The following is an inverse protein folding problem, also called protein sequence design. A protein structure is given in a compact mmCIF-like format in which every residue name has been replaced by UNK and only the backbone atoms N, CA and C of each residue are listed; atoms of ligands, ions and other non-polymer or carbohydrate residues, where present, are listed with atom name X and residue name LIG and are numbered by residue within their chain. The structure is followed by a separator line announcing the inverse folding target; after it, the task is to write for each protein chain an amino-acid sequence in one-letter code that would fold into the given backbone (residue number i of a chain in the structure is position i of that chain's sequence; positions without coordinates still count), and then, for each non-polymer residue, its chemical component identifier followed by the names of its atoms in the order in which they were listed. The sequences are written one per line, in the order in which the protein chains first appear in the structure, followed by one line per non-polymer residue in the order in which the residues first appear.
data_IF_615316422508
#
_entry.id   IF_615316422508
#
_cell.length_a   1.000
_cell.length_b   1.000
_cell.length_c   1.000
_cell.angle_alpha   90.00
_cell.angle_beta   90.00
_cell.angle_gamma   90.00
#
_symmetry.space_group_name_H-M   'P 1'
#
loop_
_entity.id
_entity.type
_entity.pdbx_description
1 polymer ?
#
# COMPACT_ATOMS: atom_id res chain seq x y z
N UNK A 1 56.34 -12.24 -45.73
CA UNK A 1 56.76 -12.72 -46.98
C UNK A 1 55.25 -13.05 -47.41
N UNK A 2 54.88 -12.68 -48.77
CA UNK A 2 55.07 -11.74 -49.53
C UNK A 2 54.24 -11.05 -50.46
N UNK A 3 54.46 -9.83 -50.70
CA UNK A 3 53.64 -8.67 -51.80
C UNK A 3 52.51 -8.80 -51.91
N UNK A 4 52.49 -7.64 -52.13
CA UNK A 4 51.57 -6.80 -53.41
C UNK A 4 50.75 -7.03 -54.71
N UNK A 5 50.05 -7.08 -54.74
CA UNK A 5 49.08 -6.75 -55.99
C UNK A 5 48.27 -5.21 -56.06
N UNK A 6 49.15 -4.36 -57.19
CA UNK A 6 48.23 -3.14 -57.05
C UNK A 6 46.77 -2.95 -58.27
N UNK A 7 46.15 -2.51 -58.41
CA UNK A 7 45.08 -1.96 -59.39
C UNK A 7 44.70 -0.98 -59.00
N UNK A 8 44.60 -0.07 -60.12
CA UNK A 8 43.96 1.15 -60.44
C UNK A 8 42.66 1.86 -60.59
N UNK A 9 42.27 3.27 -59.92
CA UNK A 9 41.71 4.34 -59.85
C UNK A 9 40.48 3.67 -60.93
N UNK A 10 39.45 4.22 -60.45
CA UNK A 10 38.03 4.91 -61.29
C UNK A 10 36.90 5.22 -60.43
N UNK A 11 36.91 6.67 -60.70
CA UNK A 11 35.67 7.71 -60.38
C UNK A 11 35.05 8.12 -61.68
N UNK A 12 33.95 8.24 -61.76
CA UNK A 12 33.13 9.40 -61.16
C UNK A 12 31.76 9.21 -61.20
N UNK A 13 30.74 10.39 -60.13
CA UNK A 13 29.92 11.23 -60.95
C UNK A 13 28.48 10.30 -60.66
N UNK A 14 28.86 10.35 -59.13
CA UNK A 14 26.97 9.86 -58.90
C UNK A 14 26.45 10.73 -57.50
N UNK A 15 26.65 12.39 -56.87
CA UNK A 15 26.99 12.88 -55.66
C UNK A 15 25.88 14.35 -56.09
N UNK A 16 25.22 14.32 -56.62
CA UNK A 16 24.91 15.91 -57.40
C UNK A 16 23.02 15.92 -57.45
N UNK A 17 22.59 14.43 -57.48
CA UNK A 17 20.93 14.04 -57.58
C UNK A 17 20.72 13.93 -56.02
N UNK A 18 21.32 13.53 -55.13
CA UNK A 18 20.83 12.85 -53.64
C UNK A 18 20.48 14.92 -53.03
N UNK A 19 20.72 15.43 -52.85
CA UNK A 19 21.10 16.84 -52.19
C UNK A 19 19.21 17.49 -52.56
N UNK A 20 18.96 17.52 -53.98
CA UNK A 20 17.65 17.97 -54.15
C UNK A 20 16.35 16.96 -53.63
N UNK A 21 16.15 16.06 -53.42
CA UNK A 21 14.92 14.97 -52.77
C UNK A 21 15.26 15.26 -50.68
N UNK A 22 16.23 15.82 -50.66
CA UNK A 22 16.12 15.73 -48.91
C UNK A 22 15.45 16.82 -48.52
N UNK A 23 15.78 18.25 -49.36
CA UNK A 23 14.64 19.16 -49.00
C UNK A 23 13.04 19.12 -49.20
N UNK A 24 12.50 18.78 -49.80
CA UNK A 24 11.12 18.38 -50.45
C UNK A 24 10.23 17.84 -49.35
N UNK A 25 11.30 16.63 -48.32
CA UNK A 25 10.89 15.52 -47.16
C UNK A 25 10.76 16.61 -45.95
N UNK A 26 11.69 17.41 -45.88
CA UNK A 26 12.09 18.28 -44.56
C UNK A 26 10.72 19.19 -44.35
N UNK A 27 10.47 19.70 -45.78
CA UNK A 27 9.70 20.86 -46.16
C UNK A 27 8.01 20.49 -45.27
N UNK A 28 7.88 18.93 -46.10
CA UNK A 28 6.48 18.06 -46.08
C UNK A 28 6.29 18.04 -44.17
N UNK A 29 7.10 17.52 -43.63
CA UNK A 29 6.81 17.26 -42.58
C UNK A 29 6.99 18.69 -41.57
N UNK A 30 7.41 19.68 -41.60
CA UNK A 30 7.49 20.96 -41.16
C UNK A 30 5.49 21.25 -41.48
N UNK A 31 5.54 21.31 -42.69
CA UNK A 31 3.71 21.72 -42.81
C UNK A 31 2.84 20.58 -42.11
N UNK A 32 3.24 19.54 -41.93
CA UNK A 32 2.40 18.18 -41.51
C UNK A 32 2.52 18.66 -39.94
N UNK A 33 3.43 19.05 -39.27
CA UNK A 33 3.94 19.15 -37.82
C UNK A 33 3.04 20.86 -37.68
N UNK A 34 2.98 21.66 -38.30
CA UNK A 34 2.15 23.00 -38.00
C UNK A 34 0.48 22.92 -38.06
N UNK A 35 0.32 21.71 -39.27
CA UNK A 35 -1.10 22.02 -39.28
C UNK A 35 -1.71 20.98 -38.00
N UNK A 36 -0.98 19.50 -37.64
CA UNK A 36 -1.33 18.81 -36.44
C UNK A 36 -1.24 20.00 -35.19
N UNK A 37 -0.53 21.23 -34.65
CA UNK A 37 -0.23 22.00 -33.96
C UNK A 37 -2.03 22.64 -33.74
N UNK A 38 -1.89 23.27 -35.03
CA UNK A 38 -3.10 24.15 -35.25
C UNK A 38 -4.64 23.05 -34.99
N UNK A 39 -4.89 22.39 -35.64
CA UNK A 39 -6.01 21.11 -35.12
C UNK A 39 -6.32 21.15 -33.74
N UNK A 40 -5.19 21.01 -33.20
CA UNK A 40 -4.88 20.68 -31.37
C UNK A 40 -5.44 21.93 -30.84
N UNK A 41 -5.03 22.81 -31.29
CA UNK A 41 -5.00 24.14 -30.62
C UNK A 41 -7.03 24.49 -31.18
N UNK A 42 -7.12 24.52 -31.98
CA UNK A 42 -8.77 24.55 -32.48
C UNK A 42 -9.71 23.30 -31.82
N UNK A 43 -9.25 22.07 -31.31
CA UNK A 43 -10.26 21.19 -30.55
C UNK A 43 -9.88 21.90 -29.25
N UNK A 44 -9.03 22.03 -28.54
CA UNK A 44 -9.07 22.44 -27.16
C UNK A 44 -9.86 24.23 -26.99
N UNK A 45 -9.83 24.89 -28.22
CA UNK A 45 -10.43 26.13 -28.19
C UNK A 45 -12.17 25.74 -28.13
N UNK A 46 -12.43 24.47 -29.11
CA UNK A 46 -13.79 24.81 -29.61
C UNK A 46 -14.20 23.98 -27.65
N UNK A 47 -13.43 22.82 -27.47
CA UNK A 47 -13.90 22.19 -25.85
C UNK A 47 -14.19 23.58 -24.89
N UNK A 48 -13.28 24.23 -24.77
CA UNK A 48 -13.44 25.64 -23.79
C UNK A 48 -14.75 26.25 -23.91
N UNK A 49 -15.13 26.92 -25.36
CA UNK A 49 -16.83 27.28 -26.00
C UNK A 49 -17.47 26.50 -25.63
N UNK A 50 -17.39 25.05 -25.70
CA UNK A 50 -18.84 23.99 -25.33
C UNK A 50 -18.45 24.20 -23.86
N UNK A 51 -17.22 24.12 -23.17
CA UNK A 51 -17.45 24.00 -21.19
C UNK A 51 -18.07 25.05 -20.77
N UNK A 52 -17.88 26.60 -21.59
CA UNK A 52 -18.23 27.72 -21.00
C UNK A 52 -19.57 28.25 -21.35
N UNK A 53 -20.56 27.38 -22.82
CA UNK A 53 -21.10 27.97 -23.01
C UNK A 53 -22.85 27.45 -22.75
N UNK A 54 -22.63 26.40 -21.80
CA UNK A 54 -23.40 25.79 -21.41
C UNK A 54 -24.21 26.31 -20.18
N UNK A 55 -24.97 27.74 -20.06
CA UNK A 55 -25.70 27.44 -19.05
C UNK A 55 -26.50 26.87 -17.47
N UNK A 56 -25.45 26.75 -16.48
CA UNK A 56 -26.03 25.88 -15.67
C UNK A 56 -27.69 25.99 -15.37
N UNK A 57 -28.14 24.78 -15.18
CA UNK A 57 -29.95 25.42 -15.22
C UNK A 57 -29.87 25.61 -14.03
N UNK A 58 -30.80 26.17 -13.30
CA UNK A 58 -30.55 26.89 -12.12
C UNK A 58 -32.51 26.43 -11.55
N UNK A 59 -32.48 24.87 -11.81
CA UNK A 59 -33.23 24.05 -11.94
C UNK A 59 -33.81 23.68 -10.34
N UNK A 60 -34.43 24.06 -9.20
CA UNK A 60 -34.30 23.92 -7.66
C UNK A 60 -35.72 23.00 -7.62
N UNK A 61 -35.68 21.60 -8.64
CA UNK A 61 -36.70 20.74 -8.10
C UNK A 61 -36.27 19.60 -8.56
N UNK A 62 -35.07 18.68 -7.75
CA UNK A 62 -34.90 17.57 -7.89
C UNK A 62 -35.58 16.95 -6.88
N UNK A 63 -36.68 15.56 -7.22
CA UNK A 63 -37.51 15.18 -5.90
C UNK A 63 -36.69 15.16 -4.90
N UNK A 64 -37.08 15.36 -3.71
CA UNK A 64 -36.52 15.01 -2.52
C UNK A 64 -36.76 13.43 -2.34
N UNK A 65 -35.14 12.91 -2.53
CA UNK A 65 -35.42 11.58 -1.93
C UNK A 65 -35.38 11.50 -0.63
N UNK A 66 -36.07 11.32 0.07
CA UNK A 66 -36.79 10.96 1.61
C UNK A 66 -35.81 9.47 1.89
N UNK A 67 -34.20 9.93 1.86
CA UNK A 67 -33.23 9.16 2.51
C UNK A 67 -33.44 8.69 4.04
N UNK A 68 -34.32 7.11 4.09
CA UNK A 68 -34.37 7.18 5.21
C UNK A 68 -32.95 7.23 6.30
N UNK A 69 -33.41 7.62 7.03
CA UNK A 69 -32.65 7.81 8.52
C UNK A 69 -31.18 9.42 8.70
N UNK A 70 -32.30 10.29 8.71
CA UNK A 70 -31.18 11.62 9.26
C UNK A 70 -30.29 10.45 10.59
N UNK A 71 -28.99 10.60 10.52
CA UNK A 71 -28.55 10.37 11.19
C UNK A 71 -27.89 11.92 12.18
N UNK A 72 -29.05 11.93 13.56
CA UNK A 72 -29.07 12.57 14.31
C UNK A 72 -27.69 13.16 14.64
N UNK A 73 -27.72 14.07 14.20
CA UNK A 73 -26.39 15.78 14.22
C UNK A 73 -26.38 16.21 15.65
N UNK A 74 -26.54 14.74 16.53
CA UNK A 74 -25.77 14.33 17.92
C UNK A 74 -24.05 14.26 17.38
N UNK A 75 -23.62 15.53 18.01
CA UNK A 75 -21.63 15.01 17.70
C UNK A 75 -21.49 14.37 18.96
N UNK A 76 -21.68 12.54 17.41
CA UNK A 76 -21.15 11.40 18.25
C UNK A 76 -19.54 11.39 19.01
N UNK A 77 -19.35 12.35 20.07
CA UNK A 77 -18.34 12.54 20.83
C UNK A 77 -16.93 11.19 20.57
N UNK A 78 -16.47 11.05 19.62
CA UNK A 78 -15.32 10.06 19.62
C UNK A 78 -14.48 10.16 19.79
N UNK A 79 -14.67 10.37 21.41
CA UNK A 79 -13.44 10.81 22.25
C UNK A 79 -13.23 8.97 22.74
N UNK A 80 -13.84 7.89 22.32
CA UNK A 80 -13.21 6.61 22.83
C UNK A 80 -13.57 5.53 21.81
N UNK A 81 -13.20 4.52 21.69
CA UNK A 81 -12.33 3.26 21.30
C UNK A 81 -13.94 2.86 20.81
N UNK A 82 -14.87 3.14 21.61
CA UNK A 82 -16.52 2.52 21.43
C UNK A 82 -17.34 3.25 20.48
N UNK A 83 -17.03 4.55 20.14
CA UNK A 83 -17.17 5.30 20.11
C UNK A 83 -17.07 5.51 18.31
N UNK A 84 -15.56 5.21 18.26
CA UNK A 84 -14.84 4.72 16.77
C UNK A 84 -15.06 3.80 16.17
N UNK A 85 -15.27 2.54 17.03
CA UNK A 85 -16.07 1.67 16.45
C UNK A 85 -17.02 1.44 15.97
N UNK A 86 -18.04 1.81 16.62
CA UNK A 86 -19.45 2.22 16.52
C UNK A 86 -19.55 3.09 14.78
N UNK A 87 -18.61 4.35 14.31
CA UNK A 87 -18.82 5.08 13.43
C UNK A 87 -18.15 4.07 12.19
N UNK A 88 -16.73 3.56 12.39
CA UNK A 88 -16.46 2.64 11.30
C UNK A 88 -17.73 1.74 10.92
N UNK A 89 -18.15 0.93 11.90
CA UNK A 89 -19.30 -0.25 11.80
C UNK A 89 -20.11 0.90 11.37
N UNK A 90 -21.36 1.96 11.34
CA UNK A 90 -21.84 2.31 10.62
C UNK A 90 -22.10 2.58 9.41
N UNK A 91 -20.62 3.16 9.17
CA UNK A 91 -20.14 4.10 7.56
C UNK A 91 -20.08 2.50 7.22
N UNK A 92 -19.77 1.36 7.11
CA UNK A 92 -19.76 -0.09 6.39
C UNK A 92 -21.75 0.08 6.26
N UNK A 93 -22.30 -0.01 7.27
CA UNK A 93 -23.36 -0.36 6.62
C UNK A 93 -24.00 0.82 5.19
N UNK A 94 -23.02 1.83 5.21
CA UNK A 94 -23.74 2.33 4.07
C UNK A 94 -23.62 1.38 2.46
N UNK A 95 -24.42 2.20 1.42
CA UNK A 95 -23.68 1.40 0.00
C UNK A 95 -22.94 2.20 -0.46
N UNK A 96 -21.85 1.14 -1.06
CA UNK A 96 -20.67 1.38 -1.19
C UNK A 96 -20.46 2.58 -1.76
N UNK A 97 -21.42 3.25 -2.78
CA UNK A 97 -20.90 4.41 -3.49
C UNK A 97 -21.20 5.52 -2.46
N UNK A 98 -22.21 5.58 -1.70
CA UNK A 98 -22.27 6.21 -0.47
C UNK A 98 -21.41 6.67 0.25
N UNK A 99 -20.78 5.02 0.96
CA UNK A 99 -19.94 5.17 1.32
C UNK A 99 -18.27 5.68 1.43
N UNK A 100 -17.96 5.87 0.15
CA UNK A 100 -16.96 6.40 -1.04
C UNK A 100 -16.97 8.09 -0.65
N UNK A 101 -18.71 8.13 -1.13
CA UNK A 101 -18.57 9.65 -0.70
C UNK A 101 -18.49 10.23 0.48
N UNK A 102 -18.94 9.69 1.30
CA UNK A 102 -18.85 10.22 2.43
C UNK A 102 -17.06 10.49 3.13
N UNK A 103 -16.94 8.98 2.78
CA UNK A 103 -15.51 9.15 3.29
C UNK A 103 -14.58 10.43 2.62
N UNK A 104 -15.25 11.03 1.26
CA UNK A 104 -14.28 12.17 0.48
C UNK A 104 -14.57 13.09 1.22
N UNK A 105 -16.72 13.59 1.29
CA UNK A 105 -16.58 14.51 1.35
C UNK A 105 -16.80 15.09 2.94
N UNK A 106 -16.56 14.30 4.00
CA UNK A 106 -16.81 14.18 5.41
C UNK A 106 -15.69 13.72 5.88
N UNK A 107 -14.47 13.53 5.29
CA UNK A 107 -13.23 13.17 6.16
C UNK A 107 -13.83 12.56 7.34
N UNK A 108 -14.75 11.49 8.05
CA UNK A 108 -14.22 11.38 9.51
C UNK A 108 -13.20 10.80 9.84
N UNK A 109 -12.22 10.22 9.76
CA UNK A 109 -10.94 10.26 10.39
C UNK A 109 -10.09 11.42 9.95
N UNK A 110 -10.32 12.35 9.37
CA UNK A 110 -8.92 13.45 9.18
C UNK A 110 -7.87 12.89 8.61
N UNK A 111 -8.19 11.81 7.24
CA UNK A 111 -6.76 11.44 7.00
C UNK A 111 -6.46 12.10 5.43
N UNK A 112 -7.64 12.64 4.86
CA UNK A 112 -7.66 12.67 3.32
C UNK A 112 -7.06 14.47 3.92
N UNK A 113 -7.70 15.06 4.49
CA UNK A 113 -7.20 16.66 4.53
C UNK A 113 -6.16 16.66 5.23
N UNK A 114 -5.72 15.51 5.70
CA UNK A 114 -3.71 15.44 6.54
C UNK A 114 -2.89 14.90 5.15
N UNK A 115 -3.60 13.69 3.95
CA UNK A 115 -2.80 14.05 3.01
C UNK A 115 -2.56 15.26 2.30
N UNK A 116 -3.40 15.79 2.19
CA UNK A 116 -3.10 17.35 1.29
C UNK A 116 -2.41 18.12 2.13
N UNK A 117 -2.68 18.32 3.54
CA UNK A 117 -1.23 18.83 4.30
C UNK A 117 -0.29 18.64 4.45
N UNK A 118 -0.02 17.20 4.05
CA UNK A 118 1.65 16.99 3.90
C UNK A 118 1.78 16.85 2.72
N UNK A 119 1.08 16.85 1.40
CA UNK A 119 1.83 17.17 0.50
C UNK A 119 2.11 18.84 0.58
N UNK A 120 1.64 19.18 0.70
CA UNK A 120 1.71 20.58 0.88
C UNK A 120 2.82 21.37 1.52
N UNK A 121 3.08 21.08 2.38
CA UNK A 121 4.12 20.68 3.41
C UNK A 121 5.32 19.69 2.64
N UNK A 122 5.67 19.15 2.16
CA UNK A 122 6.69 18.57 1.62
C UNK A 122 6.86 19.16 0.18
N UNK A 123 5.98 19.98 -0.55
CA UNK A 123 6.07 21.08 -1.39
C UNK A 123 6.90 22.10 -1.13
N UNK A 124 6.20 22.70 0.26
CA UNK A 124 6.81 24.24 0.53
C UNK A 124 8.28 23.56 1.41
N UNK A 125 8.56 22.86 1.97
CA UNK A 125 10.08 22.31 2.58
C UNK A 125 10.90 21.91 1.04
N UNK A 126 10.30 21.31 0.01
CA UNK A 126 11.29 21.16 -0.99
C UNK A 126 11.64 22.72 -1.84
N UNK A 127 10.92 23.43 -2.22
CA UNK A 127 11.28 24.77 -2.70
C UNK A 127 11.70 25.61 -2.03
N UNK A 128 11.64 25.34 -0.07
CA UNK A 128 12.89 25.97 0.64
C UNK A 128 14.21 25.46 0.49
N UNK A 129 14.53 24.63 -0.01
CA UNK A 129 15.90 23.94 -0.27
C UNK A 129 15.89 22.71 0.86
N UNK A 130 14.70 22.36 1.42
CA UNK A 130 14.79 21.03 2.75
C UNK A 130 14.88 20.14 1.61
N UNK A 131 14.54 18.95 2.19
CA UNK A 131 14.64 17.75 2.18
C UNK A 131 13.42 16.98 2.79
N UNK A 132 11.72 17.28 2.62
CA UNK A 132 11.12 16.80 3.18
C UNK A 132 11.18 15.03 4.13
N UNK A 133 11.47 14.54 2.97
CA UNK A 133 11.64 13.00 3.34
C UNK A 133 12.68 12.66 4.91
N UNK A 134 13.50 13.73 4.61
CA UNK A 134 14.45 13.64 5.81
C UNK A 134 13.91 14.20 6.98
N UNK A 135 12.86 15.06 7.02
CA UNK A 135 12.08 15.85 7.94
C UNK A 135 11.31 14.95 9.26
N UNK A 136 11.52 14.02 10.33
CA UNK A 136 11.06 13.26 10.73
C UNK A 136 9.83 13.81 11.62
N UNK A 137 9.93 15.17 11.73
CA UNK A 137 8.79 16.17 12.54
C UNK A 137 7.91 16.47 11.63
N UNK A 138 7.88 15.91 10.62
CA UNK A 138 6.84 16.77 9.32
C UNK A 138 5.39 16.50 10.19
N UNK A 139 5.27 15.28 10.11
CA UNK A 139 3.96 15.03 10.59
C UNK A 139 3.54 15.60 11.98
N UNK A 140 4.48 16.10 12.80
CA UNK A 140 4.50 16.38 14.27
C UNK A 140 4.05 17.85 14.39
N UNK A 141 4.04 18.66 13.29
CA UNK A 141 3.81 19.77 13.07
C UNK A 141 2.41 20.21 11.91
N UNK A 142 1.62 19.03 11.80
CA UNK A 142 0.67 19.03 10.83
C UNK A 142 -0.38 18.10 11.56
N UNK A 143 -0.20 17.08 12.34
CA UNK A 143 -1.05 16.51 13.33
C UNK A 143 -0.91 16.70 14.56
N UNK A 144 -1.14 17.01 15.59
CA UNK A 144 -1.37 17.23 17.07
C UNK A 144 -1.74 15.94 17.47
N UNK A 145 -1.50 15.70 18.49
CA UNK A 145 -1.56 14.23 19.10
C UNK A 145 -3.39 14.50 19.98
N UNK A 146 -4.28 13.69 19.56
CA UNK A 146 -5.45 13.67 20.26
C UNK A 146 -5.29 13.12 22.13
N UNK A 147 -6.29 14.36 22.92
CA UNK A 147 -6.14 13.92 24.20
C UNK A 147 -6.93 12.51 24.21
N UNK A 148 -7.43 12.64 23.85
CA UNK A 148 -8.21 11.12 24.06
C UNK A 148 -7.87 10.32 23.22
N UNK A 149 -7.08 9.35 22.94
CA UNK A 149 -5.99 8.73 22.27
C UNK A 149 -6.99 7.46 21.88
N UNK A 150 -7.28 6.99 20.51
CA UNK A 150 -8.58 6.16 20.16
C UNK A 150 -7.34 4.77 19.80
N UNK A 151 -6.47 5.24 19.75
CA UNK A 151 -5.89 3.86 19.26
C UNK A 151 -4.07 3.53 20.17
N UNK A 152 -4.55 3.75 21.08
CA UNK A 152 -3.47 3.36 22.12
C UNK A 152 -2.90 1.72 22.25
N UNK A 153 -1.76 2.01 21.83
CA UNK A 153 -1.27 0.45 21.78
C UNK A 153 -1.22 -0.46 22.74
N UNK A 154 -1.69 -1.44 22.92
CA UNK A 154 -2.55 -2.07 24.18
C UNK A 154 -0.74 -2.33 25.44
N UNK A 155 -1.37 -2.38 26.39
CA UNK A 155 0.01 -2.96 27.53
C UNK A 155 0.92 -3.88 26.93
N UNK A 156 0.76 -5.00 26.32
CA UNK A 156 0.98 -5.84 25.73
C UNK A 156 1.94 -5.61 24.73
N UNK A 157 2.02 -4.74 24.01
CA UNK A 157 2.25 -3.83 22.95
C UNK A 157 3.96 -3.67 23.67
N UNK A 158 4.02 -2.91 24.62
CA UNK A 158 4.88 -2.37 24.84
C UNK A 158 6.11 -3.62 25.94
N UNK A 159 5.42 -4.07 26.51
CA UNK A 159 6.59 -5.70 26.76
C UNK A 159 7.17 -6.67 25.82
N UNK A 160 6.30 -6.95 25.33
CA UNK A 160 6.71 -7.87 24.17
C UNK A 160 8.09 -7.34 22.96
N UNK A 161 7.33 -5.60 22.82
CA UNK A 161 8.61 -5.09 21.89
C UNK A 161 9.44 -4.67 22.96
N UNK A 162 9.61 -4.40 24.11
CA UNK A 162 10.94 -4.40 24.88
C UNK A 162 12.01 -5.29 25.63
N UNK A 163 11.09 -6.36 25.28
CA UNK A 163 11.63 -7.61 25.07
C UNK A 163 12.23 -8.27 23.89
N UNK A 164 11.46 -8.01 22.64
CA UNK A 164 11.87 -7.97 21.49
C UNK A 164 13.70 -7.27 21.47
N UNK A 165 13.52 -5.55 21.70
CA UNK A 165 14.53 -5.08 21.32
C UNK A 165 15.58 -5.29 22.43
N UNK A 166 15.55 -5.83 23.89
CA UNK A 166 16.52 -6.35 24.47
C UNK A 166 17.03 -7.50 23.71
N UNK A 167 16.74 -8.20 23.34
CA UNK A 167 16.73 -9.50 22.24
C UNK A 167 17.81 -9.32 21.54
N UNK A 168 17.09 -8.14 20.61
CA UNK A 168 18.19 -8.38 19.60
C UNK A 168 19.83 -7.08 19.63
N UNK A 169 19.59 -6.18 20.92
CA UNK A 169 20.43 -5.63 21.33
C UNK A 169 21.53 -6.63 21.94
N UNK A 170 21.24 -7.75 22.61
CA UNK A 170 22.12 -8.79 23.25
C UNK A 170 22.24 -10.01 22.51
N UNK A 171 21.65 -10.22 21.17
CA UNK A 171 21.52 -11.84 20.59
C UNK A 171 22.85 -11.67 19.25
N UNK A 172 24.10 -12.02 20.14
CA UNK A 172 24.60 -12.85 18.64
C UNK A 172 23.89 -14.13 17.90
N UNK A 173 23.28 -14.72 19.42
CA UNK A 173 22.42 -16.10 18.61
C UNK A 173 21.11 -16.20 19.24
N UNK A 174 19.85 -16.70 18.83
CA UNK A 174 19.22 -16.86 19.03
C UNK A 174 19.04 -17.66 20.40
N UNK A 175 17.89 -17.20 21.88
CA UNK A 175 18.00 -18.15 22.95
C UNK A 175 17.62 -19.61 22.53
N UNK A 176 18.23 -20.68 22.61
CA UNK A 176 17.97 -22.32 22.81
C UNK A 176 17.01 -22.53 23.92
N UNK A 177 16.46 -21.99 24.83
CA UNK A 177 16.16 -22.61 25.89
C UNK A 177 14.51 -22.26 25.52
N UNK A 178 13.75 -23.19 25.79
CA UNK A 178 11.97 -23.19 25.88
C UNK A 178 11.38 -21.83 26.03
N UNK A 179 11.49 -21.19 26.90
CA UNK A 179 10.72 -19.86 27.33
C UNK A 179 12.06 -18.51 26.94
N UNK A 180 11.19 -17.85 26.30
CA UNK A 180 11.72 -16.57 26.03
C UNK A 180 11.66 -15.78 24.37
N UNK A 181 11.53 -16.61 23.48
CA UNK A 181 12.02 -15.98 22.50
C UNK A 181 11.19 -15.24 21.83
N UNK A 182 11.21 -13.62 21.77
CA UNK A 182 9.95 -12.65 21.03
C UNK A 182 10.97 -12.79 19.66
N UNK A 183 9.98 -12.77 18.81
CA UNK A 183 10.03 -12.49 16.52
C UNK A 183 9.06 -11.74 16.78
N UNK A 184 9.13 -11.20 15.43
CA UNK A 184 8.15 -10.27 14.56
C UNK A 184 7.13 -11.45 13.68
N UNK A 185 6.05 -10.92 13.88
CA UNK A 185 4.90 -11.71 12.87
C UNK A 185 4.85 -10.48 12.17
N UNK A 186 4.67 -10.40 11.10
CA UNK A 186 4.04 -10.07 9.73
C UNK A 186 3.42 -10.48 8.79
N UNK A 187 1.89 -9.66 9.22
CA UNK A 187 1.33 -9.35 8.47
C UNK A 187 1.50 -9.29 7.00
N UNK A 188 1.84 -9.76 5.91
CA UNK A 188 2.08 -9.61 4.87
C UNK A 188 0.73 -9.17 3.38
N UNK A 189 0.52 -8.44 3.44
CA UNK A 189 -0.48 -7.94 2.50
C UNK A 189 -0.23 -8.11 1.24
N UNK A 190 -0.24 -8.43 0.18
CA UNK A 190 -0.40 -8.78 -1.49
C UNK A 190 0.00 -7.09 -1.69
N UNK A 191 1.53 -7.10 -2.36
CA UNK A 191 1.61 -5.51 -2.73
C UNK A 191 1.04 -4.26 -2.29
N UNK A 192 0.93 -4.49 -0.90
CA UNK A 192 0.90 -3.37 0.50
C UNK A 192 2.08 -3.15 0.95
N UNK A 193 3.21 -3.24 0.45
CA UNK A 193 4.33 -2.89 0.96
C UNK A 193 5.60 -4.10 1.35
N UNK A 194 4.84 -5.41 1.20
CA UNK A 194 5.80 -6.22 1.95
C UNK A 194 7.04 -6.45 1.39
N UNK A 195 7.95 -6.08 0.40
CA UNK A 195 8.97 -6.21 -0.14
C UNK A 195 9.74 -5.47 0.88
N UNK A 196 9.37 -3.64 1.10
CA UNK A 196 9.80 -2.95 1.66
C UNK A 196 10.23 -3.24 3.17
N UNK A 197 9.28 -3.60 3.65
CA UNK A 197 9.52 -4.66 5.42
C UNK A 197 10.26 -5.23 5.38
N UNK A 198 10.66 -5.74 4.29
CA UNK A 198 11.33 -7.32 4.50
C UNK A 198 12.98 -6.89 4.13
N UNK A 199 12.89 -5.84 3.33
CA UNK A 199 14.35 -5.32 2.95
C UNK A 199 14.53 -4.12 4.54
N UNK A 200 14.14 -3.91 5.19
CA UNK A 200 14.07 -2.82 6.25
C UNK A 200 14.84 -3.72 7.38
N UNK A 201 14.14 -5.36 7.34
CA UNK A 201 14.48 -6.22 8.41
C UNK A 201 15.82 -6.91 8.28
N UNK A 202 16.36 -7.09 6.45
CA UNK A 202 17.16 -7.89 6.33
C UNK A 202 18.37 -6.58 6.58
N UNK A 203 18.63 -5.16 6.54
CA UNK A 203 19.00 -3.72 6.61
C UNK A 203 19.34 -3.97 8.70
N UNK A 204 18.43 -4.70 9.25
CA UNK A 204 18.51 -4.45 10.51
C UNK A 204 18.85 -6.00 11.96
N UNK A 205 18.44 -7.04 10.67
CA UNK A 205 18.52 -8.70 11.05
C UNK A 205 19.81 -9.39 10.13
N UNK A 206 20.53 -9.97 10.61
CA UNK A 206 21.77 -11.01 10.53
C UNK A 206 20.99 -11.64 9.50
N UNK A 207 21.50 -11.85 8.42
CA UNK A 207 21.12 -12.99 7.17
C UNK A 207 20.54 -13.82 7.67
N UNK A 208 21.18 -14.89 8.45
CA UNK A 208 20.73 -16.05 8.56
C UNK A 208 19.44 -16.26 9.48
N UNK A 209 19.19 -15.47 10.36
CA UNK A 209 18.06 -14.55 11.05
C UNK A 209 16.63 -14.24 10.29
N UNK A 210 16.41 -13.72 8.70
CA UNK A 210 15.76 -13.48 8.35
C UNK A 210 15.04 -14.29 7.05
N UNK A 211 14.00 -15.39 6.92
CA UNK A 211 14.01 -16.17 5.76
C UNK A 211 14.20 -15.55 4.45
N UNK A 212 15.04 -16.54 3.71
CA UNK A 212 15.19 -15.85 2.26
C UNK A 212 14.01 -15.61 1.56
N UNK A 213 12.73 -16.20 1.27
CA UNK A 213 11.59 -16.07 0.73
C UNK A 213 10.89 -14.63 1.55
N UNK A 214 11.58 -13.65 1.33
CA UNK A 214 10.43 -12.18 1.59
C UNK A 214 10.00 -12.38 3.18
N UNK A 215 10.63 -12.48 4.00
CA UNK A 215 10.91 -12.97 5.53
C UNK A 215 9.47 -13.81 5.87
N UNK A 216 8.94 -14.62 4.63
CA UNK A 216 8.20 -15.57 4.88
C UNK A 216 8.90 -16.91 5.46
N UNK A 217 8.20 -18.20 5.52
CA UNK A 217 8.18 -18.96 6.06
C UNK A 217 8.48 -19.77 4.21
N UNK A 218 9.38 -20.72 4.11
CA UNK A 218 9.64 -21.01 2.53
C UNK A 218 9.22 -22.47 2.42
N UNK A 219 8.93 -23.08 1.45
CA UNK A 219 9.00 -24.16 1.18
C UNK A 219 9.60 -25.86 1.94
N UNK A 220 11.00 -24.89 2.99
CA UNK A 220 11.17 -25.96 3.53
C UNK A 220 11.08 -26.03 5.12
N UNK A 221 9.65 -25.11 5.47
CA UNK A 221 9.22 -25.77 7.13
C UNK A 221 8.27 -27.34 6.66
N UNK A 222 9.10 -27.83 7.40
CA UNK A 222 8.85 -29.61 7.62
C UNK A 222 7.38 -29.90 8.65
N UNK A 223 6.46 -30.24 7.63
CA UNK A 223 4.71 -30.78 8.58
C UNK A 223 5.31 -31.77 8.61
N UNK A 224 5.16 -32.47 10.05
CA UNK A 224 4.94 -34.03 10.25
C UNK A 224 3.65 -34.14 10.71
N UNK A 225 3.16 -35.03 10.05
CA UNK A 225 1.61 -35.70 10.04
C UNK A 225 1.63 -36.46 11.55
N UNK A 226 0.51 -36.78 11.83
CA UNK A 226 0.21 -37.68 12.67
C UNK A 226 1.02 -39.19 12.84
N UNK A 227 1.51 -39.45 11.96
CA UNK A 227 2.70 -40.37 11.62
C UNK A 227 3.91 -40.32 11.26
N UNK A 228 4.32 -39.41 11.80
CA UNK A 228 5.66 -38.92 11.82
C UNK A 228 6.06 -38.37 10.70
N UNK A 229 5.23 -38.64 9.22
CA UNK A 229 5.74 -38.64 7.33
C UNK A 229 5.92 -36.95 7.70
N UNK A 230 6.20 -36.87 6.30
CA UNK A 230 6.80 -35.31 5.88
C UNK A 230 5.57 -35.35 4.67
N UNK A 231 4.99 -34.64 5.16
CA UNK A 231 3.69 -34.01 4.26
C UNK A 231 4.47 -32.90 2.94
N UNK A 232 3.85 -33.13 1.70
CA UNK A 232 4.45 -32.02 0.62
C UNK A 232 3.76 -30.46 1.34
N UNK A 233 4.23 -29.68 0.96
CA UNK A 233 3.41 -28.55 1.47
C UNK A 233 3.42 -27.72 0.98
N UNK A 234 1.76 -26.92 0.71
CA UNK A 234 1.12 -26.61 -0.54
C UNK A 234 1.86 -25.14 -0.98
N UNK A 235 2.47 -24.09 0.02
CA UNK A 235 2.76 -22.82 -0.41
C UNK A 235 3.53 -22.50 0.90
N UNK A 236 4.37 -21.66 0.59
CA UNK A 236 5.41 -20.52 0.94
C UNK A 236 4.68 -19.44 1.48
N UNK A 237 4.79 -18.85 3.19
CA UNK A 237 3.83 -17.91 3.34
C UNK A 237 2.40 -18.34 4.04
N UNK A 238 2.25 -19.64 3.95
CA UNK A 238 0.66 -19.80 5.14
C UNK A 238 0.96 -20.44 6.09
N UNK A 239 0.77 -19.36 6.88
CA UNK A 239 0.57 -20.54 8.42
C UNK A 239 -0.33 -20.45 8.47
N UNK A 240 -1.60 -20.13 8.42
CA UNK A 240 -2.71 -20.47 8.70
C UNK A 240 -2.93 -22.39 9.69
N UNK A 241 -2.38 -23.37 8.45
CA UNK A 241 -2.05 -24.40 8.81
C UNK A 241 -0.78 -25.27 9.73
N UNK A 242 -0.17 -23.95 10.69
CA UNK A 242 0.53 -24.50 11.49
C UNK A 242 -0.04 -24.12 12.88
N UNK A 243 0.29 -24.65 13.49
CA UNK A 243 -0.27 -24.81 15.03
C UNK A 243 1.31 -23.62 15.56
N UNK A 244 0.60 -22.87 16.63
CA UNK A 244 1.30 -21.98 17.38
C UNK A 244 2.91 -22.55 18.06
N UNK A 245 2.88 -23.88 18.37
CA UNK A 245 3.98 -24.45 18.52
C UNK A 245 4.76 -24.87 17.80
N UNK A 246 4.28 -25.33 16.48
CA UNK A 246 5.17 -25.51 15.63
C UNK A 246 5.84 -24.21 14.63
N UNK A 247 5.07 -23.32 14.70
CA UNK A 247 5.34 -21.82 14.51
C UNK A 247 6.95 -21.88 15.03
N UNK A 248 6.56 -21.46 16.51
CA UNK A 248 7.83 -21.40 17.23
C UNK A 248 8.75 -22.46 17.67
N UNK A 249 8.45 -23.57 17.22
CA UNK A 249 9.73 -24.79 16.86
C UNK A 249 10.40 -24.20 15.47
N UNK A 250 9.65 -24.08 14.65
CA UNK A 250 10.15 -23.90 12.91
C UNK A 250 11.30 -22.71 13.46
N UNK A 251 10.60 -21.56 13.87
CA UNK A 251 11.78 -20.07 14.17
C UNK A 251 12.89 -20.56 15.13
N UNK A 252 12.63 -21.14 16.19
CA UNK A 252 13.78 -22.24 17.08
C UNK A 252 14.92 -22.57 16.12
N UNK A 253 14.68 -23.46 15.50
CA UNK A 253 15.56 -24.96 14.73
C UNK A 253 16.01 -24.37 13.54
N UNK A 254 15.63 -23.21 13.00
CA UNK A 254 16.25 -22.14 12.02
C UNK A 254 16.72 -20.74 12.22
N UNK A 255 16.57 -20.76 13.99
CA UNK A 255 17.12 -19.41 14.58
C UNK A 255 16.40 -18.29 13.54
N UNK A 256 14.94 -18.09 13.26
CA UNK A 256 15.09 -17.39 12.61
C UNK A 256 13.66 -16.01 13.23
N UNK A 257 13.94 -15.20 13.15
CA UNK A 257 13.43 -13.42 14.48
C UNK A 257 12.26 -13.38 13.72
N UNK A 258 11.63 -13.52 12.02
CA UNK A 258 10.41 -13.34 11.70
C UNK A 258 9.81 -14.67 10.91
N UNK A 259 8.45 -13.95 10.77
CA UNK A 259 7.47 -15.19 9.99
C UNK A 259 6.57 -14.09 9.99
N UNK A 260 6.43 -14.67 8.39
CA UNK A 260 5.36 -13.61 7.68
C UNK A 260 4.25 -14.62 7.17
N UNK A 261 2.95 -13.75 7.38
CA UNK A 261 1.96 -14.88 6.65
C UNK A 261 1.63 -13.82 5.92
N UNK A 262 1.39 -14.42 4.00
CA UNK A 262 0.98 -13.58 3.23
C UNK A 262 -0.63 -14.30 2.10
N UNK A 263 -0.62 -15.61 2.56
CA UNK A 263 -1.50 -15.98 2.48
C UNK A 263 -3.12 -16.00 2.77
N UNK A 264 -2.94 -16.35 3.77
CA UNK A 264 -4.24 -16.70 4.85
C UNK A 264 -4.43 -15.79 5.70
N UNK A 265 -6.10 -15.82 6.02
CA UNK A 265 -6.43 -15.14 6.73
C UNK A 265 -5.54 -14.75 7.99
N UNK A 266 -5.81 -13.73 9.17
CA UNK A 266 -5.63 -13.30 10.16
C UNK A 266 -6.38 -13.86 11.50
N UNK A 267 -6.11 -15.50 12.05
CA UNK A 267 -6.65 -16.36 12.80
C UNK A 267 -6.06 -15.25 14.32
N UNK A 268 -6.77 -14.38 14.51
CA UNK A 268 -7.02 -13.20 16.04
C UNK A 268 -6.95 -13.99 17.20
N UNK A 269 -8.08 -15.02 17.11
CA UNK A 269 -7.88 -15.78 18.40
C UNK A 269 -7.16 -17.02 18.46
N UNK A 270 -6.09 -17.17 17.64
CA UNK A 270 -4.76 -17.94 17.72
C UNK A 270 -3.33 -17.47 17.88
N UNK A 271 -3.18 -16.53 16.84
CA UNK A 271 -2.01 -15.78 16.47
C UNK A 271 -1.55 -14.73 17.38
N UNK A 272 -2.28 -13.81 18.25
CA UNK A 272 -2.17 -13.28 19.19
C UNK A 272 -1.52 -13.94 20.50
N UNK A 273 -1.74 -15.20 20.39
CA UNK A 273 -1.25 -15.95 21.77
C UNK A 273 0.62 -16.02 21.76
N UNK A 274 1.15 -15.93 20.47
CA UNK A 274 2.53 -16.06 19.85
C UNK A 274 3.01 -14.86 20.78
N UNK A 275 4.36 -14.91 21.24
CA UNK A 275 5.10 -14.15 21.74
C UNK A 275 5.80 -13.10 20.84
N UNK A 276 5.27 -12.69 20.10
CA UNK A 276 5.25 -12.01 18.82
C UNK A 276 5.12 -10.43 18.65
N UNK A 277 5.77 -9.52 17.99
CA UNK A 277 5.63 -8.25 17.92
C UNK A 277 5.07 -8.21 16.74
N UNK A 278 3.90 -7.89 16.72
CA UNK A 278 2.62 -8.04 15.34
C UNK A 278 2.77 -6.60 14.61
N UNK A 279 3.17 -6.99 13.01
CA UNK A 279 3.57 -6.02 11.94
C UNK A 279 2.80 -6.17 10.85
N UNK A 280 1.88 -5.14 10.39
CA UNK A 280 1.48 -5.13 9.17
C UNK A 280 1.57 -3.82 8.28
N UNK A 281 1.47 -3.72 7.29
CA UNK A 281 1.65 -2.76 6.05
C UNK A 281 -0.02 -2.24 5.27
N UNK A 282 -0.80 -1.28 5.13
CA UNK A 282 -1.72 -1.03 4.08
C UNK A 282 -0.67 0.29 2.94
N UNK A 283 -1.56 -0.40 2.29
CA UNK A 283 -1.67 0.83 1.12
C UNK A 283 -3.20 0.94 0.29
N UNK A 284 -3.14 1.93 -0.19
CA UNK A 284 -4.42 2.31 -1.15
C UNK A 284 -5.07 1.21 -1.71
N UNK A 285 -6.35 0.68 -1.24
CA UNK A 285 -6.85 -0.52 -2.53
C UNK A 285 -6.24 -0.48 -3.62
N UNK A 286 -7.34 0.69 -4.01
CA UNK A 286 -6.90 0.75 -5.57
C UNK A 286 -5.36 0.74 -6.16
N UNK A 287 -4.36 1.05 -5.50
CA UNK A 287 -3.19 1.15 -5.81
C UNK A 287 -2.72 0.19 -6.03
N UNK A 288 -2.76 -0.87 -4.71
CA UNK A 288 -2.68 -2.33 -4.13
C UNK A 288 -2.89 -3.64 -5.53
N UNK A 289 -4.37 -2.99 -5.47
CA UNK A 289 -4.96 -3.77 -6.77
C UNK A 289 -4.45 -2.94 -8.60
N UNK A 290 -3.74 -2.14 -8.26
CA UNK A 290 -3.14 -2.17 -10.26
C UNK A 290 -1.37 -2.73 -10.08
N UNK A 291 -1.01 -2.26 -8.66
CA UNK A 291 0.39 -2.93 -8.62
C UNK A 291 0.32 -4.64 -8.63
N UNK A 292 -0.99 -5.29 -8.31
CA UNK A 292 -1.23 -6.88 -8.31
C UNK A 292 -0.91 -7.09 -9.97
N UNK A 293 -1.99 -6.25 -10.68
CA UNK A 293 -2.74 -6.53 -12.50
C UNK A 293 -1.30 -6.31 -13.01
N UNK A 294 0.04 -4.97 -12.73
CA UNK A 294 1.28 -5.05 -13.06
C UNK A 294 2.23 -6.27 -13.05
N UNK A 295 1.89 -6.57 -11.33
CA UNK A 295 2.76 -7.92 -11.39
C UNK A 295 2.68 -8.75 -12.19
N UNK A 296 1.22 -9.00 -12.41
CA UNK A 296 0.82 -11.18 -12.95
C UNK A 296 0.73 -10.42 -14.45
N UNK A 297 0.54 -9.51 -15.15
CA UNK A 297 0.18 -9.10 -16.73
C UNK A 297 1.20 -8.11 -17.45
N UNK A 298 1.90 -7.33 -16.46
CA UNK A 298 2.72 -6.47 -16.97
C UNK A 298 4.34 -7.33 -17.26
N UNK A 299 4.61 -7.60 -16.00
CA UNK A 299 5.74 -8.66 -15.86
C UNK A 299 5.85 -9.70 -15.96
N UNK A 300 4.95 -10.32 -17.05
CA UNK A 300 5.02 -11.70 -18.09
C UNK A 300 5.22 -12.52 -17.47
N UNK A 301 4.16 -12.98 -16.03
CA UNK A 301 4.03 -14.01 -15.14
C UNK A 301 2.87 -14.92 -15.73
N UNK A 302 2.78 -15.14 -16.61
CA UNK A 302 1.77 -15.52 -17.29
C UNK A 302 0.49 -15.48 -16.84
N UNK A 303 0.29 -14.42 -17.20
CA UNK A 303 -1.36 -13.88 -16.63
C UNK A 303 -2.41 -13.24 -18.59
N UNK A 304 -2.94 -14.05 -18.74
CA UNK A 304 -3.89 -13.60 -20.29
C UNK A 304 -4.68 -12.89 -20.39
N UNK A 305 -4.64 -11.59 -19.63
CA UNK A 305 -5.33 -10.67 -19.50
C UNK A 305 -4.26 -9.59 -19.78
N UNK A 306 -4.63 -8.74 -21.11
CA UNK A 306 -3.74 -7.34 -21.39
C UNK A 306 -3.99 -5.88 -21.34
N UNK A 307 -5.35 -6.13 -20.58
CA UNK A 307 -5.96 -4.83 -19.63
C UNK A 307 -6.09 -5.33 -18.03
N UNK A 308 -6.55 -4.09 -17.70
CA UNK A 308 -7.21 -4.36 -15.99
C UNK A 308 -8.39 -4.65 -15.87
N UNK A 309 -9.32 -4.19 -16.99
CA UNK A 309 -10.99 -4.06 -16.76
C UNK A 309 -11.05 -5.56 -17.23
N UNK A 310 -10.19 -6.19 -18.23
CA UNK A 310 -10.96 -7.88 -18.47
C UNK A 310 -9.99 -9.02 -17.13
N UNK A 311 -9.09 -8.26 -16.38
CA UNK A 311 -8.49 -8.68 -15.65
C UNK A 311 -9.78 -8.70 -14.38
N UNK A 312 -9.79 -7.78 -13.58
CA UNK A 312 -10.32 -7.19 -12.46
C UNK A 312 -12.05 -7.70 -12.57
N UNK A 313 -12.68 -8.32 -13.57
CA UNK A 313 -13.79 -8.77 -13.23
C UNK A 313 -13.44 -10.20 -13.24
N UNK A 314 -12.46 -11.52 -13.49
CA UNK A 314 -11.85 -12.33 -12.38
C UNK A 314 -11.35 -12.32 -11.54
N UNK A 315 -10.99 -11.07 -10.56
CA UNK A 315 -10.22 -11.03 -9.70
C UNK A 315 -11.24 -10.89 -8.22
N UNK A 316 -12.52 -11.16 -8.05
CA UNK A 316 -13.65 -11.24 -6.95
C UNK A 316 -12.28 -11.55 -5.65
N UNK A 317 -11.30 -12.37 -5.82
CA UNK A 317 -10.13 -12.79 -4.72
C UNK A 317 -9.82 -11.52 -4.04
N UNK A 318 -9.71 -10.27 -4.99
CA UNK A 318 -8.69 -9.63 -4.23
C UNK A 318 -10.09 -7.93 -3.90
N UNK A 319 -11.38 -8.56 -4.02
CA UNK A 319 -12.48 -7.75 -3.16
C UNK A 319 -12.11 -7.75 -1.66
N UNK A 320 -12.14 -6.28 -1.32
CA UNK A 320 -12.06 -6.05 0.30
C UNK A 320 -11.10 -7.22 0.90
N UNK A 321 -9.80 -7.10 0.31
CA UNK A 321 -8.62 -8.49 1.12
C UNK A 321 -8.45 -7.96 2.70
N UNK A 322 -8.24 -6.71 2.42
CA UNK A 322 -7.45 -6.06 3.97
C UNK A 322 -8.83 -6.83 4.91
N UNK A 323 -10.03 -6.61 5.03
CA UNK A 323 -11.33 -6.52 5.74
C UNK A 323 -11.34 -7.84 5.68
N UNK A 324 -11.24 -8.66 4.68
CA UNK A 324 -11.37 -10.29 4.80
C UNK A 324 -9.86 -10.74 5.86
N UNK A 325 -9.03 -10.22 5.47
CA UNK A 325 -7.78 -10.77 6.16
C UNK A 325 -7.83 -10.65 7.74
N UNK A 326 -8.48 -9.26 8.46
CA UNK A 326 -7.86 -8.80 9.18
C UNK A 326 -9.42 -9.48 10.12
N UNK A 327 -10.66 -9.81 9.76
CA UNK A 327 -12.19 -10.63 10.65
C UNK A 327 -11.75 -11.98 10.52
N UNK A 328 -10.81 -12.16 9.92
CA UNK A 328 -10.85 -14.18 9.39
C UNK A 328 -12.22 -14.12 8.66
N UNK A 329 -13.00 -12.94 7.42
CA UNK A 329 -14.34 -13.74 7.54
C UNK A 329 -13.72 -14.12 5.60
N UNK A 330 -13.96 -15.60 5.41
CA UNK A 330 -14.43 -15.85 4.08
C UNK A 330 -15.54 -15.30 2.97
N UNK A 331 -14.92 -15.27 1.83
CA UNK A 331 -15.53 -14.70 0.48
C UNK A 331 -16.46 -13.30 0.46
N UNK A 332 -15.50 -12.66 1.28
CA UNK A 332 -15.36 -10.95 1.13
C UNK A 332 -15.74 -10.29 -0.37
N UNK A 333 -15.18 -10.85 -1.01
CA UNK A 333 -15.66 -10.52 -2.74
C UNK A 333 -17.51 -11.13 -2.82
N UNK A 334 -18.18 -11.92 -2.39
CA UNK A 334 -19.36 -11.31 -2.26
C UNK A 334 -20.20 -10.75 -1.79
N UNK A 335 -19.92 -10.26 -0.45
CA UNK A 335 -20.52 -9.02 0.26
C UNK A 335 -20.28 -7.73 -0.18
N UNK A 336 -19.06 -7.62 -1.24
CA UNK A 336 -18.55 -6.78 -1.83
C UNK A 336 -19.87 -5.92 -2.61
N UNK A 337 -20.19 -7.05 -3.54
CA UNK A 337 -21.10 -6.63 -4.98
C UNK A 337 -22.84 -6.80 -4.53
N UNK A 338 -22.83 -7.22 -3.02
CA UNK A 338 -24.24 -7.29 -2.32
C UNK A 338 -24.91 -5.45 -1.90
N UNK A 339 -26.15 -5.31 -2.21
CA UNK A 339 -27.21 -4.43 -1.72
C UNK A 339 -28.02 -4.75 -0.88
N UNK A 340 -28.32 -6.46 -0.24
CA UNK A 340 -29.06 -6.79 0.77
C UNK A 340 -28.84 -6.07 2.06
N UNK A 341 -29.61 -5.83 2.89
CA UNK A 341 -29.68 -5.55 3.95
C UNK A 341 -28.99 -6.62 5.01
N UNK A 342 -28.55 -8.16 4.73
CA UNK A 342 -28.47 -8.53 5.43
C UNK A 342 -26.62 -8.61 4.96
N UNK A 343 -26.44 -8.67 3.85
CA UNK A 343 -24.92 -8.87 3.43
C UNK A 343 -23.84 -7.40 4.06
N UNK A 344 -24.83 -6.01 4.16
CA UNK A 344 -23.95 -4.88 4.59
C UNK A 344 -24.08 -5.05 5.89
N UNK A 345 -24.73 -5.54 6.71
CA UNK A 345 -24.78 -5.84 8.36
C UNK A 345 -23.44 -7.14 8.46
N UNK A 346 -23.40 -7.90 7.42
CA UNK A 346 -22.09 -8.80 7.45
C UNK A 346 -20.35 -8.31 7.22
N UNK A 347 -21.15 -7.56 6.24
CA UNK A 347 -19.42 -6.32 5.49
C UNK A 347 -19.49 -5.52 7.16
N UNK A 348 -20.49 -4.85 7.78
CA UNK A 348 -19.92 -4.26 9.03
C UNK A 348 -19.80 -5.47 9.94
N UNK A 349 -19.89 -6.09 10.41
CA UNK A 349 -19.45 -6.76 11.51
C UNK A 349 -18.06 -7.46 10.84
N UNK A 350 -17.62 -7.92 9.94
CA UNK A 350 -16.85 -8.06 9.71
C UNK A 350 -15.61 -6.84 9.75
N UNK A 351 -15.94 -5.58 9.09
CA UNK A 351 -15.00 -4.69 10.00
C UNK A 351 -15.15 -4.17 10.97
N UNK A 352 -15.64 -4.28 11.29
CA UNK A 352 -15.92 -4.17 13.06
C UNK A 352 -14.46 -4.99 13.62
N UNK A 353 -14.47 -6.68 13.66
CA UNK A 353 -13.71 -7.42 13.85
C UNK A 353 -12.19 -7.32 13.56
N UNK A 354 -12.37 -6.94 12.26
CA UNK A 354 -11.00 -6.35 11.42
C UNK A 354 -10.21 -5.27 12.24
N UNK A 355 -10.98 -3.96 12.79
CA UNK A 355 -10.74 -2.99 13.25
C UNK A 355 -10.57 -3.11 14.37
N UNK A 356 -11.13 -4.46 15.38
CA UNK A 356 -10.77 -4.97 16.43
C UNK A 356 -9.38 -5.52 16.35
N UNK A 357 -8.93 -6.39 15.35
CA UNK A 357 -7.76 -7.25 15.08
C UNK A 357 -6.82 -6.05 14.59
N UNK A 358 -6.78 -5.09 14.21
CA UNK A 358 -5.77 -4.04 13.45
C UNK A 358 -5.36 -3.09 14.95
N UNK A 359 -6.21 -2.70 15.73
CA UNK A 359 -5.59 -2.03 17.11
C UNK A 359 -4.93 -2.83 17.79
N UNK A 360 -4.82 -4.03 17.93
CA UNK A 360 -3.75 -5.41 18.33
C UNK A 360 -2.26 -5.47 17.76
N UNK A 361 -2.24 -4.89 16.65
CA UNK A 361 -0.81 -4.86 15.87
C UNK A 361 -0.06 -3.73 16.49
N UNK A 362 1.21 -3.98 16.87
CA UNK A 362 2.41 -3.21 17.28
C UNK A 362 2.85 -2.13 16.41
N UNK A 363 2.55 -2.57 15.04
CA UNK A 363 2.88 -1.63 14.05
C UNK A 363 2.24 -2.11 13.32
N UNK A 364 1.60 -0.67 12.50
CA UNK A 364 0.39 -0.74 11.41
C UNK A 364 1.28 0.50 10.50
N UNK A 365 2.03 0.41 9.64
CA UNK A 365 2.58 1.08 8.44
C UNK A 365 1.61 1.19 7.73
N UNK A 366 1.95 2.84 7.00
CA UNK A 366 1.38 3.02 5.89
C UNK A 366 2.30 3.36 4.16
N UNK A 367 2.46 2.75 3.43
CA UNK A 367 2.86 2.87 2.33
C UNK A 367 2.65 4.48 1.81
N UNK A 368 1.97 5.00 1.51
CA UNK A 368 1.68 6.55 1.36
C UNK A 368 2.67 7.49 2.25
N UNK A 369 2.90 6.78 3.32
CA UNK A 369 3.59 7.70 4.32
C UNK A 369 4.45 7.02 5.17
N UNK A 370 5.28 5.79 4.50
CA UNK A 370 6.16 5.38 4.90
C UNK A 370 7.68 6.11 5.49
N UNK A 371 7.82 6.62 4.74
CA UNK A 371 8.97 7.81 5.02
C UNK A 371 9.00 8.23 6.41
N UNK A 372 8.18 8.92 7.23
CA UNK A 372 8.10 8.96 8.02
C UNK A 372 7.38 7.76 9.66
N UNK A 373 7.82 6.95 9.20
CA UNK A 373 7.50 5.47 10.03
C UNK A 373 8.71 5.35 10.73
N UNK A 374 10.12 5.87 10.58
CA UNK A 374 11.33 5.55 11.46
C UNK A 374 11.83 5.35 12.38
N UNK A 375 11.18 6.48 13.42
CA UNK A 375 11.28 6.61 14.82
C UNK A 375 9.85 5.44 15.65
N UNK A 376 8.94 5.15 14.76
CA UNK A 376 7.98 4.06 15.15
C UNK A 376 8.63 2.95 14.96
N UNK A 377 8.99 2.25 13.90
CA UNK A 377 9.90 1.50 13.66
C UNK A 377 11.13 1.60 14.91
N UNK A 378 11.81 2.25 15.25
CA UNK A 378 12.61 2.22 15.98
C UNK A 378 12.41 1.77 17.23
N UNK A 379 11.22 2.66 17.72
CA UNK A 379 10.89 2.53 18.98
C UNK A 379 10.13 0.96 19.56
N UNK A 380 9.56 0.61 18.23
CA UNK A 380 8.90 -0.79 18.72
C UNK A 380 9.91 -2.08 17.92
N UNK A 381 10.27 -2.08 17.20
CA UNK A 381 11.30 -2.91 16.69
C UNK A 381 12.81 -2.99 17.19
N UNK A 382 13.60 -1.47 17.55
CA UNK A 382 14.87 -1.78 18.05
C UNK A 382 15.46 -1.50 16.39
N UNK A 383 14.92 -1.42 15.33
CA UNK A 383 15.54 -1.14 13.90
C UNK A 383 16.80 -0.06 13.84
N UNK A 384 18.01 0.11 13.96
CA UNK A 384 18.56 1.07 13.75
C UNK A 384 18.60 1.59 12.18
N UNK A 385 19.02 0.94 11.62
CA UNK A 385 18.81 1.57 10.32
C UNK A 385 17.52 1.82 9.47
N UNK A 386 16.74 2.80 9.58
CA UNK A 386 15.58 2.96 8.94
C UNK A 386 15.83 3.59 7.78
N UNK A 387 16.91 3.92 6.41
CA UNK A 387 17.13 4.24 5.37
C UNK A 387 16.31 4.16 4.28
N UNK A 388 15.99 2.42 4.71
CA UNK A 388 15.42 1.79 3.96
C UNK A 388 13.96 2.65 3.43
N UNK A 389 13.18 3.15 4.37
CA UNK A 389 11.55 3.65 4.78
C UNK A 389 11.87 4.77 3.73
N UNK A 390 12.86 5.62 3.35
CA UNK A 390 13.04 7.16 2.32
C UNK A 390 13.89 6.47 1.14
N UNK A 391 14.63 5.79 1.27
CA UNK A 391 15.00 5.69 -0.15
C UNK A 391 14.07 4.77 -1.24
N UNK A 392 13.72 4.05 -0.73
CA UNK A 392 12.57 3.43 -1.40
C UNK A 392 10.84 3.47 -2.07
N UNK A 393 10.51 4.68 -1.11
CA UNK A 393 9.02 4.61 -0.83
C UNK A 393 8.98 5.81 -1.82
N UNK A 394 8.35 5.37 -3.45
CA UNK A 394 7.55 6.96 -3.74
C UNK A 394 6.38 7.11 -2.66
N UNK A 395 6.55 8.62 -2.47
CA UNK A 395 5.14 8.90 -2.11
C UNK A 395 4.36 9.16 -2.70
N UNK A 396 2.96 8.46 -2.89
CA UNK A 396 2.29 8.29 -3.87
C UNK A 396 1.84 10.03 -3.99
N UNK A 397 2.05 10.89 -3.44
CA UNK A 397 2.10 12.22 -3.28
C UNK A 397 2.28 12.50 -4.31
N UNK A 398 2.16 13.51 -5.65
CA UNK A 398 2.20 14.12 -6.46
C UNK A 398 3.88 13.54 -6.79
N UNK A 399 3.96 13.11 -8.24
CA UNK A 399 4.96 12.63 -9.25
C UNK A 399 5.74 14.14 -9.50
N UNK A 400 6.13 15.15 -8.82
CA UNK A 400 6.96 15.62 -9.09
C UNK A 400 8.48 14.89 -9.66
N UNK A 401 8.89 15.09 -10.76
CA UNK A 401 9.90 14.25 -10.94
C UNK A 401 11.34 14.43 -10.14
N UNK A 402 11.48 14.00 -9.10
CA UNK A 402 12.55 14.04 -7.96
C UNK A 402 13.58 13.74 -8.97
N UNK A 403 15.06 14.45 -8.56
CA UNK A 403 16.59 14.59 -9.29
C UNK A 403 17.26 13.31 -8.19
N UNK A 404 16.77 12.46 -7.31
CA UNK A 404 17.37 11.86 -6.66
C UNK A 404 17.87 10.52 -7.11
N UNK A 405 17.35 10.05 -8.49
CA UNK A 405 17.42 8.53 -9.21
C UNK A 405 16.75 7.70 -8.91
N UNK A 406 15.95 7.77 -8.38
CA UNK A 406 14.88 6.68 -8.26
C UNK A 406 13.78 6.74 -9.61
N UNK A 407 14.22 7.56 -11.47
CA UNK A 407 13.80 7.44 -11.83
C UNK A 407 14.35 6.04 -12.84
N UNK A 408 15.31 5.69 -12.35
CA UNK A 408 16.90 4.68 -12.90
C UNK A 408 16.36 3.21 -11.55
N UNK A 409 14.95 3.22 -10.62
CA UNK A 409 14.79 1.68 -10.02
C UNK A 409 14.55 0.70 -10.82
N UNK A 410 16.03 0.30 -11.21
CA UNK A 410 15.71 -0.98 -12.04
C UNK A 410 15.09 -2.36 -11.41
N UNK A 411 13.70 -2.16 -11.12
CA UNK A 411 12.90 -2.94 -10.16
C UNK A 411 13.10 -3.90 -12.01
N UNK A 412 12.15 -5.60 -11.43
CA UNK A 412 12.12 -6.45 -12.54
C UNK A 412 11.78 -6.16 -14.01
N UNK A 413 12.80 -6.31 -14.59
CA UNK A 413 12.45 -6.01 -16.04
C UNK A 413 12.49 -4.48 -16.83
N UNK A 414 12.92 -3.81 -15.83
CA UNK A 414 13.40 -2.07 -16.28
C UNK A 414 12.26 -1.04 -16.64
N UNK A 415 11.56 -1.58 -16.16
CA UNK A 415 10.09 -0.59 -15.91
C UNK A 415 10.29 0.86 -15.20
N UNK A 416 10.23 2.17 -15.75
CA UNK A 416 11.04 3.23 -15.06
C UNK A 416 9.78 3.71 -14.01
N UNK A 417 8.70 3.31 -14.03
CA UNK A 417 7.45 3.56 -13.09
C UNK A 417 7.35 2.70 -12.15
N UNK A 418 7.72 2.66 -10.87
CA UNK A 418 7.66 1.82 -9.75
C UNK A 418 5.97 2.28 -9.24
N UNK A 419 5.15 3.24 -9.73
CA UNK A 419 3.77 3.05 -8.85
C UNK A 419 2.79 3.68 -10.36
N UNK A 420 2.20 2.92 -10.48
CA UNK A 420 0.81 3.42 -10.87
C UNK A 420 -0.23 4.77 -10.86
N UNK A 421 -0.55 5.60 -10.79
CA UNK A 421 -1.88 6.12 -10.19
C UNK A 421 -3.52 5.91 -10.97
N UNK A 422 -4.09 5.61 -10.63
CA UNK A 422 -5.35 5.01 -11.19
C UNK A 422 -5.73 6.11 -12.16
N UNK A 423 -5.81 7.12 -12.04
CA UNK A 423 -6.49 8.26 -12.71
C UNK A 423 -5.34 8.29 -14.42
N UNK A 424 -3.97 7.19 -14.55
CA UNK A 424 -3.48 7.33 -15.31
C UNK A 424 -3.93 5.84 -16.03
N UNK A 425 -4.52 5.18 -16.04
CA UNK A 425 -4.60 3.85 -16.06
C UNK A 425 -6.02 3.27 -16.30
N UNK A 426 -7.04 3.61 -15.41
CA UNK A 426 -8.35 3.19 -15.61
C UNK A 426 -9.08 5.10 -15.94
N UNK A 427 -10.24 4.19 -16.87
CA UNK A 427 -11.54 4.83 -17.14
C UNK A 427 -11.99 5.72 -15.43
N UNK A 428 -12.79 6.91 -16.02
CA UNK A 428 -13.87 7.21 -14.77
C UNK A 428 -14.77 5.88 -14.52
N UNK A 429 -15.29 5.55 -15.56
CA UNK A 429 -15.95 4.33 -15.20
C UNK A 429 -15.34 3.38 -14.42
N UNK A 430 -14.59 2.95 -14.88
CA UNK A 430 -13.57 1.88 -14.39
C UNK A 430 -13.02 1.87 -12.58
N UNK A 431 -12.75 3.26 -12.70
CA UNK A 431 -11.88 3.41 -10.73
C UNK A 431 -13.26 3.80 -10.35
N UNK A 432 -14.33 4.16 -10.60
CA UNK A 432 -15.82 4.19 -9.83
C UNK A 432 -15.99 2.69 -9.46
N UNK A 433 -16.40 1.52 -10.63
CA UNK A 433 -16.51 0.28 -9.99
C UNK A 433 -15.31 -0.54 -9.48
N UNK A 434 -14.36 -0.53 -9.46
CA UNK A 434 -12.72 -0.63 -8.91
C UNK A 434 -13.21 -0.39 -7.28
N UNK A 435 -13.18 0.90 -7.28
CA UNK A 435 -13.54 1.24 -5.82
C UNK A 435 -14.61 1.14 -4.91
N UNK A 436 -15.70 0.92 -5.57
CA UNK A 436 -16.80 0.19 -4.99
C UNK A 436 -16.72 -1.35 -4.86
N UNK A 437 -16.10 -2.08 -5.68
CA UNK A 437 -15.75 -3.18 -5.34
C UNK A 437 -14.72 -3.65 -3.74
N UNK A 438 -13.76 -2.34 -3.21
CA UNK A 438 -13.18 -2.18 -2.47
C UNK A 438 -13.72 -0.91 -1.41
N UNK A 439 -14.45 -0.71 -1.55
CA UNK A 439 -15.25 0.44 -0.50
C UNK A 439 -14.97 -0.28 1.05
N UNK A 440 -15.05 -1.22 1.55
CA UNK A 440 -14.79 -1.28 2.96
C UNK A 440 -13.43 -1.39 3.01
N UNK A 441 -12.27 -1.94 2.37
CA UNK A 441 -10.87 -1.72 2.47
C UNK A 441 -10.62 -0.72 2.47
N UNK A 442 -11.20 0.34 1.76
CA UNK A 442 -10.92 1.89 1.63
C UNK A 442 -11.21 2.43 3.08
N UNK A 443 -12.70 2.52 3.95
CA UNK A 443 -12.98 2.66 5.34
C UNK A 443 -11.70 2.03 6.11
N UNK A 444 -11.33 0.59 5.77
CA UNK A 444 -10.01 0.11 6.50
C UNK A 444 -8.76 0.65 6.66
N UNK A 445 -8.44 1.16 5.33
CA UNK A 445 -7.30 2.00 5.22
C UNK A 445 -7.05 3.39 5.74
N UNK A 446 -8.50 3.94 5.49
CA UNK A 446 -8.45 5.45 6.13
C UNK A 446 -8.28 5.30 7.56
N UNK A 447 -9.28 4.07 7.99
CA UNK A 447 -8.76 4.00 9.71
C UNK A 447 -7.57 3.56 10.15
N UNK A 448 -6.52 2.55 9.08
CA UNK A 448 -5.52 2.30 9.83
C UNK A 448 -4.93 3.38 9.46
N UNK A 449 -4.73 4.17 8.27
CA UNK A 449 -3.87 5.70 8.76
C UNK A 449 -3.93 6.45 9.12
N UNK A 450 -5.13 6.47 10.16
CA UNK A 450 -5.69 7.00 11.69
C UNK A 450 -4.25 6.64 12.49
N UNK A 451 -4.71 5.37 12.55
CA UNK A 451 -3.47 4.99 13.43
C UNK A 451 -2.47 4.79 13.52
N UNK A 452 -2.07 5.19 12.34
CA UNK A 452 -0.79 5.33 12.17
C UNK A 452 -0.28 7.02 12.54
N UNK A 453 -0.63 7.86 11.96
CA UNK A 453 -0.76 9.16 12.55
C UNK A 453 -1.00 9.00 14.03
N UNK A 454 -1.76 8.86 14.75
CA UNK A 454 -1.72 8.79 16.21
C UNK A 454 -0.16 8.38 16.48
N UNK A 455 -0.02 7.08 16.20
CA UNK A 455 1.25 6.11 17.00
C UNK A 455 2.45 6.78 16.34
N UNK A 456 2.68 7.76 14.96
CA UNK A 456 3.72 8.39 15.10
C UNK A 456 4.09 9.48 15.95
N UNK A 457 3.18 10.31 15.42
CA UNK A 457 2.77 10.94 16.65
C UNK A 457 2.85 11.33 17.83
N UNK A 458 1.63 10.35 18.95
CA UNK A 458 2.11 10.67 20.41
C UNK A 458 2.74 9.94 20.67
N UNK A 459 3.42 8.70 20.39
CA UNK A 459 4.32 8.23 20.59
C UNK A 459 5.85 9.25 21.52
N UNK A 460 5.97 10.01 20.70
CA UNK A 460 7.04 10.97 21.53
C UNK A 460 6.44 11.74 22.63
N UNK A 461 5.45 12.21 23.35
CA UNK A 461 5.03 12.59 24.42
C UNK A 461 5.44 11.62 25.28
N UNK A 462 4.83 10.22 25.36
CA UNK A 462 5.16 9.57 26.44
C UNK A 462 6.81 9.34 26.76
N UNK A 463 7.86 9.83 25.71
CA UNK A 463 9.22 9.40 26.43
C UNK A 463 9.36 10.91 26.79
N UNK A 464 8.92 11.62 26.52
CA UNK A 464 9.56 13.31 26.89
C UNK A 464 8.73 13.50 28.45
N UNK A 465 8.00 12.91 29.03
CA UNK A 465 6.88 13.48 30.19
C UNK A 465 7.72 12.24 31.12
N UNK A 466 8.44 11.51 30.92
CA UNK A 466 9.09 10.19 32.07
C UNK A 466 10.51 10.33 32.11
#
# INVERSE_FOLDING_TARGET
MIMHVTRRRGRPLLRQQQRSQSKSKAFFITVIVAVCSSLIAFYYFALTVVLFSYPVPNDSSLPSLKMAGKIDEGEQNVSDYAGWRQLVVNLARLPPASLLQTLQTEDPFGVREMEQKILQAEENLDASGGNALNNPRLLEGLFSCPTDRITLPDQRNHTLAAQLRRQLADAQTIPTDNSSMAFIFFQHLRKAGGTNFCTLAQANLPTAHVPSYYCMPDYYWKRKDSKGSHRPQACAGCLQQWSNEEILSNMRGRSHWIAGNEWDRFDATRYFELPAVFVTSFRRPLHRALSQFRFECVEDRGCKYKNITAWWEHRRDLYNVYTATFSDTPRMGRLALSQSSKDMEQGAQALGNALDTLLRYHLVLNMEWLAYAGKLVQSVLGFRDTSVLTRRVRPLISQHARQDGQDHNSGARGIAKASWLPEDYLSPQQYLVMSENLALDELLTDAAQRIFLERVVCHMDDHERR
#
